data_IF_940038242819
#
_entry.id   IF_940038242819
#
_cell.length_a   1.000
_cell.length_b   1.000
_cell.length_c   1.000
_cell.angle_alpha   90.00
_cell.angle_beta   90.00
_cell.angle_gamma   90.00
#
_symmetry.space_group_name_H-M   'P 1'
#
loop_
_entity.id
_entity.type
_entity.pdbx_description
1 polymer ?
#
# COMPACT_ATOMS: atom_id res chain seq x y z
N UNK A 1 4.41 18.01 12.76
CA UNK A 1 5.26 16.40 12.36
C UNK A 1 6.67 17.08 11.69
N UNK A 2 7.43 16.04 11.93
CA UNK A 2 8.60 16.11 10.72
C UNK A 2 8.60 15.30 9.36
N UNK A 3 9.04 15.14 8.93
CA UNK A 3 8.45 14.04 7.53
C UNK A 3 9.41 12.98 7.44
N UNK A 4 10.80 12.96 8.26
CA UNK A 4 11.32 11.75 9.06
C UNK A 4 9.95 10.70 9.77
N UNK A 5 9.49 11.46 10.34
CA UNK A 5 8.73 10.78 11.61
C UNK A 5 7.07 10.17 10.45
N UNK A 6 6.88 11.15 9.56
CA UNK A 6 5.93 11.48 8.62
C UNK A 6 6.18 9.34 8.31
N UNK A 7 7.06 9.58 7.34
CA UNK A 7 7.92 8.52 6.56
C UNK A 7 7.71 7.55 7.57
N UNK A 8 8.41 7.27 8.71
CA UNK A 8 8.55 6.10 9.65
C UNK A 8 6.99 5.82 10.15
N UNK A 9 6.03 6.58 10.59
CA UNK A 9 5.10 6.09 10.57
C UNK A 9 4.03 5.23 9.56
N UNK A 10 4.34 5.78 7.96
CA UNK A 10 4.19 5.04 7.30
C UNK A 10 4.36 3.68 6.80
N UNK A 11 5.63 3.49 6.88
CA UNK A 11 6.41 2.56 7.25
C UNK A 11 5.85 1.34 8.13
N UNK A 12 5.94 1.83 9.39
CA UNK A 12 5.04 0.95 10.80
C UNK A 12 4.02 0.37 9.85
N UNK A 13 2.55 1.82 9.56
CA UNK A 13 1.65 1.25 9.05
C UNK A 13 1.16 -0.02 8.16
N UNK A 14 2.22 0.43 7.28
CA UNK A 14 2.79 -0.75 6.07
C UNK A 14 2.77 -2.12 6.56
N UNK A 15 3.99 -2.94 7.12
CA UNK A 15 4.51 -4.20 7.38
C UNK A 15 4.89 -3.68 9.05
N UNK A 16 4.78 -3.01 10.02
CA UNK A 16 5.22 -2.79 11.17
C UNK A 16 5.00 -3.79 12.33
N UNK A 17 5.58 -4.29 13.50
CA UNK A 17 4.94 -4.58 14.16
C UNK A 17 6.06 -4.34 15.29
N UNK A 18 5.12 -4.47 16.61
CA UNK A 18 5.28 -3.63 17.59
C UNK A 18 5.17 -4.66 18.69
N UNK A 19 6.93 -4.88 19.81
CA UNK A 19 6.91 -5.82 20.79
C UNK A 19 6.92 -4.53 21.77
N UNK A 20 6.15 -5.50 22.83
CA UNK A 20 6.01 -4.08 24.21
C UNK A 20 6.98 -4.93 25.22
N UNK A 21 8.10 -4.44 26.04
CA UNK A 21 8.97 -4.75 26.62
C UNK A 21 8.23 -4.22 28.16
N UNK A 22 8.80 -4.49 29.52
CA UNK A 22 8.44 -3.37 30.62
C UNK A 22 8.86 -2.02 30.69
N UNK A 23 10.29 -2.28 30.27
CA UNK A 23 11.00 -0.60 30.12
C UNK A 23 11.11 -0.72 28.64
N UNK A 24 10.95 -1.43 27.36
CA UNK A 24 11.59 -0.77 26.47
C UNK A 24 10.47 -1.46 25.43
N UNK A 25 10.17 -0.88 24.54
CA UNK A 25 9.61 -1.64 23.32
C UNK A 25 10.61 -1.20 21.41
N UNK A 26 10.33 -2.60 21.34
CA UNK A 26 10.53 -2.98 19.67
C UNK A 26 9.54 -2.51 19.04
N UNK A 27 10.13 -1.75 17.49
CA UNK A 27 9.13 -1.93 16.60
C UNK A 27 10.18 -2.39 15.72
N UNK A 28 9.94 -3.30 14.88
CA UNK A 28 9.92 -4.16 13.79
C UNK A 28 9.30 -3.93 12.52
N UNK A 29 10.08 -3.78 10.64
CA UNK A 29 8.97 -3.34 9.80
C UNK A 29 9.79 -4.40 8.86
N UNK A 30 8.46 -5.22 8.22
CA UNK A 30 9.44 -6.03 7.06
C UNK A 30 9.21 -5.29 5.75
N UNK A 31 10.18 -5.58 5.19
CA UNK A 31 10.70 -5.10 3.37
C UNK A 31 10.83 -6.41 3.10
N UNK A 32 9.35 -7.29 1.91
CA UNK A 32 9.59 -8.41 1.15
C UNK A 32 10.45 -8.03 0.37
N UNK A 33 11.19 -9.15 0.05
CA UNK A 33 11.92 -9.29 -1.13
C UNK A 33 11.41 -10.18 -2.65
N UNK A 34 10.04 -10.39 -2.46
CA UNK A 34 8.70 -10.72 -3.74
C UNK A 34 9.36 -10.51 -5.07
N UNK A 35 9.89 -11.78 -5.75
CA UNK A 35 10.37 -11.98 -7.13
C UNK A 35 10.75 -10.48 -7.93
N UNK A 36 11.73 -10.14 -7.18
CA UNK A 36 12.29 -8.60 -7.64
C UNK A 36 13.50 -9.70 -8.62
N UNK A 37 12.73 -10.25 -9.91
CA UNK A 37 13.59 -10.39 -11.24
C UNK A 37 13.08 -9.20 -11.58
N UNK A 38 14.57 -8.10 -11.59
CA UNK A 38 14.53 -6.92 -12.47
C UNK A 38 14.70 -7.34 -13.61
N UNK A 39 13.97 -6.64 -14.61
CA UNK A 39 14.44 -6.78 -16.15
C UNK A 39 15.57 -7.27 -16.61
N UNK A 40 16.73 -6.31 -15.95
CA UNK A 40 18.79 -6.01 -15.90
C UNK A 40 19.26 -7.19 -15.30
N UNK A 41 18.70 -8.28 -14.71
CA UNK A 41 19.13 -9.85 -14.16
C UNK A 41 20.24 -9.02 -13.08
N UNK A 42 19.61 -7.99 -11.95
CA UNK A 42 20.31 -7.26 -11.13
C UNK A 42 20.50 -8.32 -9.90
N UNK A 43 21.20 -9.04 -9.37
CA UNK A 43 21.43 -9.88 -7.97
C UNK A 43 20.24 -8.86 -6.87
N UNK A 44 19.08 -9.58 -6.55
CA UNK A 44 18.65 -9.48 -5.39
C UNK A 44 19.20 -8.89 -4.26
N UNK A 45 20.08 -9.42 -4.00
CA UNK A 45 20.64 -8.75 -2.57
C UNK A 45 21.87 -7.60 -2.61
N UNK A 46 21.80 -7.12 -4.40
CA UNK A 46 22.31 -5.91 -4.31
C UNK A 46 21.26 -4.55 -4.02
N UNK A 47 19.97 -4.88 -4.89
CA UNK A 47 19.12 -4.25 -4.56
C UNK A 47 18.52 -4.16 -2.53
N UNK A 48 18.44 -4.99 -2.24
CA UNK A 48 18.00 -5.15 -0.81
C UNK A 48 19.02 -4.07 -0.20
N UNK A 49 20.40 -4.47 -0.46
CA UNK A 49 21.34 -3.39 0.11
C UNK A 49 20.96 -2.06 -0.15
N UNK A 50 20.81 -1.80 -1.25
CA UNK A 50 21.05 -0.04 -1.66
C UNK A 50 19.32 0.55 -1.00
N UNK A 51 17.96 -0.54 -0.61
CA UNK A 51 17.15 0.10 -0.67
C UNK A 51 17.04 0.25 1.26
N UNK A 52 17.96 -0.34 1.53
CA UNK A 52 18.54 -0.60 3.42
C UNK A 52 19.02 1.18 3.49
N UNK A 53 20.10 1.35 2.64
CA UNK A 53 21.14 2.61 2.54
C UNK A 53 20.32 3.21 2.90
N UNK A 54 19.08 3.62 1.54
CA UNK A 54 18.49 4.44 1.28
C UNK A 54 17.16 4.73 2.73
N UNK A 55 16.42 4.15 2.86
CA UNK A 55 15.82 4.02 4.08
C UNK A 55 16.30 4.56 5.17
N UNK A 56 17.75 4.33 5.26
CA UNK A 56 18.60 4.45 6.72
C UNK A 56 18.80 6.00 6.61
N UNK A 57 19.11 6.45 5.28
CA UNK A 57 19.50 8.00 5.26
C UNK A 57 18.04 8.72 5.85
N UNK A 58 16.70 8.31 5.57
CA UNK A 58 15.77 8.79 6.38
C UNK A 58 15.52 8.42 7.31
N UNK A 59 15.54 7.22 8.56
CA UNK A 59 15.42 6.96 9.50
C UNK A 59 16.48 7.62 10.23
N UNK A 60 17.55 7.19 10.11
CA UNK A 60 18.60 7.69 11.14
C UNK A 60 18.80 8.92 12.03
N UNK A 61 18.57 10.18 11.11
CA UNK A 61 18.22 11.18 12.08
C UNK A 61 17.22 11.12 13.18
N UNK A 62 16.24 10.56 13.05
CA UNK A 62 14.75 10.34 13.74
C UNK A 62 15.38 9.44 15.08
N UNK A 63 15.50 8.23 14.46
CA UNK A 63 16.31 6.77 15.49
C UNK A 63 17.68 6.83 16.03
N UNK A 64 18.41 7.63 15.50
CA UNK A 64 19.66 7.61 15.87
C UNK A 64 20.19 6.45 15.66
N UNK A 65 21.50 5.90 15.73
CA UNK A 65 22.32 4.60 15.23
C UNK A 65 22.07 3.30 15.89
N UNK A 66 20.44 3.40 16.83
CA UNK A 66 20.27 2.06 16.80
C UNK A 66 19.33 1.43 16.15
N UNK A 67 19.44 1.37 14.62
CA UNK A 67 18.66 0.85 13.80
C UNK A 67 19.12 -0.48 13.00
N UNK A 68 18.94 -1.19 13.44
CA UNK A 68 19.22 -3.08 13.54
C UNK A 68 18.33 -3.45 12.34
N UNK A 69 19.46 -3.99 11.07
CA UNK A 69 19.37 -4.58 10.35
C UNK A 69 19.35 -5.87 10.01
N UNK A 70 18.49 -6.86 9.74
CA UNK A 70 18.60 -8.13 9.51
C UNK A 70 17.73 -9.09 8.18
N UNK A 71 18.69 -9.33 6.78
CA UNK A 71 18.41 -10.11 6.06
C UNK A 71 17.59 -11.63 5.99
N UNK A 72 16.59 -11.60 5.80
CA UNK A 72 16.74 -13.18 5.18
C UNK A 72 16.27 -13.88 3.67
N UNK A 73 15.91 -14.38 3.30
CA UNK A 73 16.34 -15.24 1.77
C UNK A 73 14.71 -14.13 1.11
N UNK A 74 13.73 -14.04 1.98
CA UNK A 74 12.29 -13.44 0.97
C UNK A 74 11.99 -12.15 2.07
N UNK A 75 12.55 -11.63 2.75
CA UNK A 75 12.46 -10.14 3.16
C UNK A 75 13.28 -9.95 4.15
N UNK A 76 13.52 -8.77 4.29
CA UNK A 76 14.43 -7.89 5.25
C UNK A 76 13.29 -7.47 6.62
N UNK A 77 14.39 -6.94 7.56
CA UNK A 77 13.77 -6.55 8.80
C UNK A 77 14.32 -5.19 9.33
N UNK A 78 13.80 -4.32 9.67
CA UNK A 78 14.08 -3.11 9.64
C UNK A 78 13.81 -3.03 11.10
N UNK A 79 14.73 -3.11 12.00
CA UNK A 79 14.14 -2.39 13.59
C UNK A 79 14.87 -1.86 14.50
N UNK A 80 14.50 -1.50 15.55
CA UNK A 80 15.16 0.10 16.89
C UNK A 80 14.15 -0.51 17.86
N UNK A 81 14.72 -0.47 18.68
CA UNK A 81 14.24 -0.28 20.54
C UNK A 81 14.65 0.48 21.06
N UNK A 82 13.34 1.50 21.81
CA UNK A 82 13.76 3.18 22.86
C UNK A 82 12.63 2.08 23.95
N UNK A 83 13.03 3.42 24.80
CA UNK A 83 12.50 3.30 26.36
C UNK A 83 10.94 3.45 26.24
N UNK A 84 10.38 2.87 26.67
CA UNK A 84 8.46 3.32 26.95
C UNK A 84 8.78 4.93 27.03
N UNK A 85 8.95 5.50 27.65
CA UNK A 85 9.33 6.76 28.62
C UNK A 85 9.89 8.21 26.90
N UNK A 86 10.21 7.49 26.16
CA UNK A 86 10.90 8.76 25.00
C UNK A 86 9.81 8.86 24.34
N UNK A 87 9.79 10.12 23.79
CA UNK A 87 9.25 10.72 23.06
C UNK A 87 8.63 10.16 21.76
N UNK A 88 9.96 9.78 21.09
CA UNK A 88 9.10 9.18 19.35
C UNK A 88 8.20 7.70 19.89
N UNK A 89 8.40 6.96 20.83
CA UNK A 89 8.26 6.04 20.89
C UNK A 89 6.14 6.14 21.29
N UNK A 90 6.51 7.05 22.41
CA UNK A 90 5.01 6.90 22.69
C UNK A 90 4.17 7.89 21.69
N UNK A 91 4.68 8.86 20.57
CA UNK A 91 4.08 9.19 19.66
C UNK A 91 3.67 8.23 18.85
N UNK A 92 5.00 7.31 18.46
CA UNK A 92 4.59 6.70 17.47
C UNK A 92 3.26 5.74 17.76
N UNK A 93 3.44 5.11 18.97
CA UNK A 93 2.36 4.02 19.90
C UNK A 93 0.37 4.83 19.41
N UNK A 94 1.07 6.49 19.99
CA UNK A 94 -0.05 6.94 20.05
C UNK A 94 -0.92 7.38 18.46
N UNK A 95 -0.14 7.80 17.20
CA UNK A 95 -0.59 7.63 16.09
C UNK A 95 -0.79 6.15 15.39
N UNK A 96 -0.48 4.80 15.86
CA UNK A 96 -1.01 3.63 15.43
C UNK A 96 -2.04 3.26 16.35
N UNK A 97 -2.72 3.89 17.28
CA UNK A 97 -3.64 3.74 17.62
C UNK A 97 -3.43 2.47 18.94
N UNK A 98 -2.26 2.91 19.26
CA UNK A 98 -1.35 1.41 20.75
C UNK A 98 -1.83 -0.37 19.64
N UNK A 99 -1.85 -0.21 18.53
CA UNK A 99 -1.75 -1.68 17.98
C UNK A 99 -0.15 -2.13 18.00
N UNK A 100 -0.45 -3.60 17.68
CA UNK A 100 0.51 -4.39 17.83
C UNK A 100 1.18 -4.91 16.46
N UNK A 101 0.30 -4.49 15.30
CA UNK A 101 0.80 -5.43 14.14
C UNK A 101 -0.28 -4.49 13.14
N UNK A 102 0.39 -3.97 11.56
CA UNK A 102 -0.46 -3.57 11.02
C UNK A 102 -1.28 -4.24 10.29
N UNK A 103 -1.78 -5.61 10.40
CA UNK A 103 -3.28 -6.16 10.21
C UNK A 103 -4.62 -5.52 11.35
N UNK A 104 -4.06 -4.99 12.25
CA UNK A 104 -4.95 -4.01 13.09
C UNK A 104 -4.84 -2.51 13.82
N UNK A 105 -3.62 -1.82 12.93
CA UNK A 105 -3.42 -0.25 12.70
C UNK A 105 -4.50 0.44 12.44
N UNK A 106 -5.19 1.22 13.03
CA UNK A 106 -5.77 2.44 12.62
C UNK A 106 -5.20 3.61 12.91
N UNK A 107 -4.68 4.42 11.65
CA UNK A 107 -4.23 5.58 11.07
C UNK A 107 -5.37 6.80 12.27
N UNK A 108 -4.22 7.44 13.74
CA UNK A 108 -4.83 8.62 14.03
C UNK A 108 -5.37 9.75 12.98
N UNK A 109 -6.26 10.51 13.59
CA UNK A 109 -7.54 11.15 12.78
C UNK A 109 -6.22 12.99 12.33
N UNK A 110 -5.29 12.88 13.47
CA UNK A 110 -4.21 13.87 13.17
C UNK A 110 -3.55 13.45 12.24
N UNK A 111 -2.99 12.34 11.92
CA UNK A 111 -2.10 12.22 10.50
C UNK A 111 -3.49 12.46 8.98
N UNK A 112 -4.39 12.76 8.93
CA UNK A 112 -5.05 13.45 7.79
C UNK A 112 -5.03 15.13 8.15
N UNK A 113 -4.27 15.58 9.20
CA UNK A 113 -4.25 17.24 9.35
C UNK A 113 -2.66 17.38 9.05
N UNK A 114 -1.74 16.18 8.66
CA UNK A 114 -0.76 16.67 8.44
C UNK A 114 -0.87 17.46 7.26
N UNK A 115 0.53 18.47 6.77
CA UNK A 115 0.57 19.00 6.38
C UNK A 115 1.09 18.19 4.70
N UNK A 116 0.76 19.17 3.50
CA UNK A 116 0.71 18.30 2.02
C UNK A 116 2.07 17.14 2.27
N UNK A 117 3.41 17.83 2.49
CA UNK A 117 5.01 17.17 2.75
C UNK A 117 5.05 16.21 3.18
N UNK A 118 4.61 16.31 4.66
CA UNK A 118 4.34 15.28 5.73
C UNK A 118 3.66 14.21 5.25
N UNK A 119 2.08 14.23 3.95
CA UNK A 119 1.41 13.05 3.80
C UNK A 119 2.01 12.65 2.61
N UNK A 120 3.00 13.21 1.84
CA UNK A 120 3.31 12.60 1.06
C UNK A 120 4.66 11.92 1.42
N UNK A 121 5.42 12.19 2.41
CA UNK A 121 6.49 11.35 2.83
C UNK A 121 6.22 10.22 4.03
N UNK A 122 4.65 10.31 4.44
CA UNK A 122 4.30 9.20 5.22
C UNK A 122 3.76 8.35 4.07
N UNK A 123 3.00 8.54 2.87
CA UNK A 123 2.61 7.42 1.66
C UNK A 123 4.03 7.24 1.41
N UNK A 124 4.95 7.41 0.83
CA UNK A 124 5.81 7.58 0.26
C UNK A 124 6.87 6.17 1.22
N UNK A 125 6.75 6.59 2.83
CA UNK A 125 7.15 4.93 3.46
C UNK A 125 6.01 3.94 3.52
N UNK A 126 4.99 4.24 3.73
CA UNK A 126 4.12 3.29 3.11
C UNK A 126 4.35 2.11 1.95
N UNK A 127 3.96 3.27 0.78
CA UNK A 127 4.74 2.09 -0.39
C UNK A 127 5.89 1.82 -0.44
N UNK A 128 7.53 2.28 0.44
CA UNK A 128 8.70 1.55 0.01
C UNK A 128 8.37 -0.18 0.38
N UNK A 129 7.17 -0.43 1.32
CA UNK A 129 7.05 -1.41 2.22
C UNK A 129 5.88 -2.24 1.78
N UNK A 130 4.95 -1.35 1.07
CA UNK A 130 4.16 -2.50 0.54
C UNK A 130 3.59 -2.31 -0.74
N UNK A 131 4.98 -1.34 -1.23
CA UNK A 131 4.21 -0.67 -2.74
C UNK A 131 5.18 -1.54 -3.91
N UNK A 132 4.96 -2.14 -5.07
CA UNK A 132 5.16 -2.42 -5.99
C UNK A 132 5.37 -1.80 -7.07
N UNK A 133 6.18 -2.29 -8.08
CA UNK A 133 5.96 -1.56 -9.58
C UNK A 133 6.68 -3.01 -10.54
N UNK A 134 6.39 -2.92 -11.68
CA UNK A 134 7.10 -4.14 -12.52
C UNK A 134 6.19 -4.10 -13.69
N UNK A 135 6.90 -4.40 -14.91
CA UNK A 135 6.32 -4.88 -16.13
C UNK A 135 5.13 -5.48 -16.07
N UNK A 136 4.49 -6.07 -15.42
CA UNK A 136 3.95 -6.96 -15.12
C UNK A 136 2.18 -6.82 -14.55
N UNK A 137 2.48 -5.41 -14.18
CA UNK A 137 1.69 -4.77 -13.14
C UNK A 137 0.75 -3.04 -14.39
N UNK A 138 1.00 -3.86 -15.93
CA UNK A 138 -0.31 -3.16 -16.64
C UNK A 138 -2.21 -3.74 -16.16
N UNK A 139 -2.70 -2.43 -17.18
CA UNK A 139 -4.00 -2.97 -17.07
C UNK A 139 -4.55 -4.10 -17.57
N UNK A 140 -4.78 -3.29 -19.37
CA UNK A 140 -5.08 -4.21 -20.04
C UNK A 140 -3.70 -4.44 -20.89
N UNK A 141 -3.48 -3.17 -22.02
CA UNK A 141 -2.51 -2.96 -22.47
C UNK A 141 -0.45 -2.45 -21.80
N UNK A 142 0.00 -3.73 -22.35
CA UNK A 142 1.08 -3.91 -21.94
C UNK A 142 1.63 -2.73 -21.30
N UNK A 143 1.76 -1.29 -21.86
CA UNK A 143 2.66 0.26 -21.57
C UNK A 143 1.67 0.81 -20.13
N UNK A 144 -0.03 0.40 -20.09
CA UNK A 144 -0.53 0.82 -19.06
C UNK A 144 -0.30 0.46 -17.63
N UNK A 145 0.64 0.52 -17.31
CA UNK A 145 1.65 0.26 -16.05
C UNK A 145 0.83 1.06 -14.83
N UNK A 146 1.08 0.29 -13.98
CA UNK A 146 0.07 0.64 -12.23
C UNK A 146 1.61 0.26 -11.19
N UNK A 147 1.13 1.23 -10.04
CA UNK A 147 1.83 1.12 -9.04
C UNK A 147 0.72 0.14 -7.67
N UNK A 148 1.45 -0.90 -7.33
CA UNK A 148 0.10 -2.00 -6.36
C UNK A 148 0.65 -1.70 -5.07
N UNK A 149 -0.07 -0.99 -4.40
CA UNK A 149 0.05 -1.13 -2.90
C UNK A 149 -0.43 -2.12 -1.90
N UNK A 150 0.36 -3.42 -0.96
CA UNK A 150 -0.49 -4.34 -0.83
C UNK A 150 -0.96 -4.13 0.45
N UNK A 151 -1.95 -4.68 0.87
CA UNK A 151 -2.22 -4.67 2.65
C UNK A 151 -3.02 -5.76 2.78
N UNK A 152 -2.30 -6.34 3.36
CA UNK A 152 -2.66 -7.48 3.94
C UNK A 152 -3.73 -7.16 5.04
N UNK A 153 -4.94 -8.80 5.20
CA UNK A 153 -6.03 -8.42 6.10
C UNK A 153 -7.06 -7.04 6.57
N UNK A 154 -6.43 -5.69 6.61
CA UNK A 154 -6.52 -4.52 7.31
C UNK A 154 -7.70 -3.85 6.35
N UNK A 155 -8.71 -3.93 6.13
CA UNK A 155 -9.70 -3.31 5.31
C UNK A 155 -9.59 -1.79 5.25
N UNK A 156 -9.36 -1.31 7.08
CA UNK A 156 -9.89 0.02 7.16
C UNK A 156 -8.58 0.75 6.81
N UNK A 157 -7.45 0.30 6.81
CA UNK A 157 -6.21 1.07 6.58
C UNK A 157 -6.13 1.08 4.88
N UNK A 158 -6.81 -0.01 4.19
CA UNK A 158 -7.18 0.29 2.72
C UNK A 158 -7.98 1.83 3.11
N UNK A 159 -8.89 1.89 2.99
CA UNK A 159 -9.64 3.38 3.20
C UNK A 159 -8.57 4.36 3.52
N UNK A 160 -8.04 4.56 4.87
CA UNK A 160 -7.41 5.41 5.47
C UNK A 160 -6.46 5.79 4.09
N UNK A 161 -5.40 4.74 3.94
CA UNK A 161 -4.45 5.21 2.62
C UNK A 161 -5.64 5.77 1.38
N UNK A 162 -6.61 5.66 0.88
CA UNK A 162 -7.11 5.94 0.00
C UNK A 162 -7.57 7.69 -0.13
N UNK A 163 -8.06 7.75 1.53
CA UNK A 163 -8.24 9.01 1.71
C UNK A 163 -7.13 9.90 1.54
N UNK A 164 -6.09 9.33 2.04
CA UNK A 164 -4.61 10.26 2.34
C UNK A 164 -4.23 10.54 0.66
N UNK A 165 -4.42 9.65 -0.22
CA UNK A 165 -4.03 9.86 -1.71
C UNK A 165 -5.22 11.06 -2.50
N UNK A 166 -6.27 10.84 -1.63
CA UNK A 166 -7.27 12.18 -2.20
C UNK A 166 -6.57 12.87 -1.71
N UNK A 167 -6.37 13.13 -0.44
CA UNK A 167 -5.71 14.62 -0.24
C UNK A 167 -4.57 15.10 -0.67
N UNK A 168 -3.57 14.39 -1.01
CA UNK A 168 -2.24 14.93 -2.33
C UNK A 168 -2.87 14.70 -3.59
N UNK A 169 -4.22 14.62 -4.31
CA UNK A 169 -4.63 14.82 -5.10
C UNK A 169 -3.81 13.75 -6.17
N UNK A 170 -4.12 12.52 -5.37
CA UNK A 170 -3.76 11.52 -6.25
C UNK A 170 -4.65 9.89 -6.37
N UNK A 171 -5.36 9.90 -7.77
CA UNK A 171 -6.67 9.13 -7.71
C UNK A 171 -6.15 7.54 -7.88
N UNK A 172 -6.67 6.99 -7.25
CA UNK A 172 -6.87 5.31 -7.16
C UNK A 172 -7.68 5.31 -8.19
N UNK A 173 -7.04 4.09 -9.16
CA UNK A 173 -7.93 3.77 -10.16
C UNK A 173 -8.57 2.16 -10.40
N UNK A 174 -8.01 1.38 -8.81
CA UNK A 174 -8.80 0.33 -8.45
C UNK A 174 -8.99 -0.13 -7.46
N UNK A 175 -9.60 -0.36 -6.10
CA UNK A 175 -9.14 -1.78 -5.44
C UNK A 175 -9.17 -3.06 -5.70
N UNK A 176 -8.53 -4.06 -5.67
CA UNK A 176 -8.94 -5.45 -5.45
C UNK A 176 -9.04 -5.95 -3.86
N UNK A 177 -10.25 -5.71 -3.43
CA UNK A 177 -10.61 -5.63 -2.03
C UNK A 177 -10.34 -7.54 -2.57
N UNK A 178 -10.08 -7.85 -1.16
CA UNK A 178 -9.91 -9.54 -0.55
C UNK A 178 -11.78 -10.11 -0.14
N UNK A 179 -12.55 -9.64 -1.21
CA UNK A 179 -13.61 -10.14 -1.30
C UNK A 179 -14.50 -10.73 -2.08
N UNK A 180 -15.20 -11.51 -1.60
CA UNK A 180 -14.95 -13.10 -2.62
C UNK A 180 -15.96 -12.86 -3.93
N UNK A 181 -16.69 -11.30 -3.92
CA UNK A 181 -16.76 -10.99 -5.19
C UNK A 181 -16.19 -10.10 -5.66
N UNK A 182 -14.49 -9.77 -5.93
CA UNK A 182 -13.61 -8.97 -6.14
C UNK A 182 -12.86 -10.35 -6.96
N UNK A 183 -12.22 -11.44 -5.84
CA UNK A 183 -11.52 -12.40 -6.35
C UNK A 183 -11.75 -13.09 -7.04
N UNK A 184 -13.09 -13.58 -6.56
CA UNK A 184 -13.83 -14.55 -7.48
C UNK A 184 -15.01 -14.08 -7.88
N UNK A 185 -15.25 -13.17 -8.59
CA UNK A 185 -16.79 -12.75 -8.61
C UNK A 185 -17.56 -13.61 -9.20
N UNK A 186 -17.16 -14.34 -10.42
CA UNK A 186 -17.40 -15.43 -11.25
C UNK A 186 -17.58 -17.02 -10.69
N UNK A 187 -17.58 -16.91 -8.94
CA UNK A 187 -17.00 -18.32 -9.02
C UNK A 187 -16.26 -19.41 -9.19
N UNK A 188 -15.54 -18.78 -9.96
CA UNK A 188 -14.34 -20.13 -10.80
C UNK A 188 -13.82 -20.93 -9.98
N UNK A 189 -13.20 -19.78 -9.05
CA UNK A 189 -12.42 -21.03 -7.78
C UNK A 189 -12.80 -21.47 -7.10
N UNK A 190 -14.30 -21.05 -6.42
CA UNK A 190 -15.16 -21.67 -5.85
C UNK A 190 -15.52 -23.02 -6.44
N UNK A 191 -16.32 -22.88 -7.50
CA UNK A 191 -16.60 -24.13 -8.16
C UNK A 191 -15.54 -25.46 -8.85
N UNK A 192 -14.00 -24.91 -8.82
CA UNK A 192 -12.82 -25.76 -8.82
C UNK A 192 -12.53 -26.44 -6.93
N UNK A 193 -13.43 -26.14 -6.00
CA UNK A 193 -12.84 -26.42 -4.63
C UNK A 193 -11.90 -26.16 -3.85
N UNK A 194 -11.73 -24.44 -4.33
CA UNK A 194 -11.12 -23.51 -4.04
C UNK A 194 -12.00 -22.46 -3.06
N UNK A 195 -12.68 -23.08 -1.41
CA UNK A 195 -13.81 -22.01 -1.19
C UNK A 195 -13.23 -20.77 -0.72
N UNK A 196 -11.57 -20.52 -0.27
CA UNK A 196 -10.78 -19.66 0.21
C UNK A 196 -10.02 -18.93 -0.37
N UNK A 197 -9.84 -19.08 -2.28
CA UNK A 197 -8.81 -18.39 -3.21
C UNK A 197 -9.22 -17.30 -3.24
N UNK A 198 -10.02 -16.12 -2.47
CA UNK A 198 -10.37 -14.68 -2.12
C UNK A 198 -9.76 -14.05 -1.12
N UNK A 199 -9.75 -14.90 0.21
CA UNK A 199 -8.80 -14.54 1.42
C UNK A 199 -7.11 -14.48 0.92
N UNK A 200 -7.20 -13.13 0.27
CA UNK A 200 -5.47 -12.66 0.01
C UNK A 200 -5.72 -10.82 0.30
N UNK A 201 -4.77 -10.58 0.05
CA UNK A 201 -3.95 -9.51 0.92
C UNK A 201 -4.94 -8.35 -0.69
N UNK A 202 -5.30 -7.16 0.43
CA UNK A 202 -6.25 -5.88 -0.59
C UNK A 202 -5.21 -5.51 -1.70
N UNK A 203 -5.71 -4.88 -2.48
CA UNK A 203 -4.41 -4.11 -3.53
C UNK A 203 -4.95 -2.59 -4.29
N UNK A 204 -4.47 -1.67 -3.76
CA UNK A 204 -4.56 -0.44 -4.22
C UNK A 204 -3.43 -0.16 -5.38
N UNK A 205 -4.70 0.19 -6.36
CA UNK A 205 -3.70 0.20 -7.86
C UNK A 205 -4.09 1.61 -8.31
N UNK A 206 -2.45 2.04 -8.81
CA UNK A 206 -2.69 3.55 -8.86
C UNK A 206 -2.22 3.53 -10.09
N UNK A 207 -1.93 4.48 -11.26
CA UNK A 207 -1.37 4.84 -12.37
C UNK A 207 0.05 4.84 -12.27
N UNK A 208 0.80 4.73 -12.60
CA UNK A 208 2.45 4.94 -12.72
C UNK A 208 2.71 6.23 -12.42
N UNK A 209 2.12 7.47 -13.72
CA UNK A 209 2.44 8.74 -13.76
C UNK A 209 2.19 9.35 -12.93
N UNK A 210 0.86 9.07 -11.94
CA UNK A 210 0.31 9.75 -11.05
C UNK A 210 0.73 9.49 -9.95
N UNK A 211 1.43 8.62 -9.69
CA UNK A 211 1.99 8.28 -8.55
C UNK A 211 3.57 8.68 -8.23
N UNK A 212 3.98 9.27 -9.42
CA UNK A 212 5.56 10.26 -9.05
C UNK A 212 5.41 11.44 -8.13
N UNK A 213 4.48 11.85 -7.98
CA UNK A 213 4.77 13.51 -7.03
C UNK A 213 4.66 12.52 -5.39
N UNK A 214 4.68 11.20 -5.40
CA UNK A 214 4.55 10.51 -4.55
C UNK A 214 5.45 9.98 -4.05
N UNK A 215 5.90 8.91 -5.39
CA UNK A 215 7.16 8.48 -5.75
C UNK A 215 7.81 7.06 -4.43
N UNK A 216 8.89 6.81 -4.99
CA UNK A 216 9.69 5.92 -3.48
C UNK A 216 10.73 7.05 -3.43
N UNK A 217 11.44 6.52 -2.08
CA UNK A 217 12.71 6.91 -1.61
C UNK A 217 13.44 5.25 -1.98
N UNK A 218 13.48 4.38 -2.48
CA UNK A 218 14.33 3.42 -2.66
C UNK A 218 14.89 3.24 -4.17
N UNK A 219 15.61 3.93 -4.39
CA UNK A 219 16.27 4.32 -5.34
C UNK A 219 15.91 3.53 -6.65
N UNK A 220 15.74 2.04 -6.99
CA UNK A 220 15.14 1.54 -8.48
C UNK A 220 13.84 1.13 -8.31
N UNK A 221 13.01 1.12 -7.29
CA UNK A 221 11.39 1.42 -7.16
C UNK A 221 11.00 2.74 -8.08
N UNK A 222 12.21 3.71 -7.68
CA UNK A 222 12.15 5.44 -7.93
C UNK A 222 12.62 5.31 -9.45
N UNK A 223 13.46 4.75 -10.07
CA UNK A 223 13.74 4.58 -11.24
C UNK A 223 12.75 3.41 -12.42
N UNK A 224 12.04 2.39 -12.16
CA UNK A 224 11.40 2.07 -12.32
C UNK A 224 10.01 2.60 -12.62
N UNK A 225 9.25 3.09 -11.48
CA UNK A 225 8.18 4.23 -11.46
C UNK A 225 8.29 5.36 -12.63
N UNK A 226 10.48 6.58 -12.62
CA UNK A 226 10.11 7.42 -13.59
C UNK A 226 9.94 6.62 -15.33
N UNK A 227 10.45 5.39 -15.38
CA UNK A 227 10.54 4.14 -16.65
C UNK A 227 8.88 4.18 -17.19
N UNK A 228 8.71 3.51 -16.38
CA UNK A 228 7.14 3.14 -16.51
C UNK A 228 5.82 3.84 -16.72
N UNK A 229 6.16 4.99 -16.16
CA UNK A 229 5.26 6.42 -16.08
C UNK A 229 5.39 7.36 -17.42
N UNK A 230 6.88 7.44 -18.45
CA UNK A 230 6.90 7.73 -19.36
C UNK A 230 6.57 6.53 -20.64
N UNK A 231 6.90 4.99 -20.10
CA UNK A 231 5.81 3.92 -21.04
C UNK A 231 4.44 4.24 -21.30
N UNK A 232 4.02 4.04 -20.15
CA UNK A 232 2.15 5.00 -19.77
C UNK A 232 1.74 6.27 -20.82
N UNK A 233 2.83 7.09 -20.69
CA UNK A 233 2.29 8.57 -21.10
C UNK A 233 2.59 8.39 -22.79
N UNK A 234 4.20 7.86 -23.38
CA UNK A 234 4.18 7.63 -24.67
C UNK A 234 3.27 6.44 -25.36
N UNK A 235 2.40 5.46 -24.59
CA UNK A 235 1.77 4.55 -25.03
C UNK A 235 0.42 5.40 -25.36
N UNK A 236 0.04 6.23 -24.22
CA UNK A 236 -1.48 6.82 -24.51
C UNK A 236 -1.49 7.93 -25.89
N UNK A 237 -0.56 8.78 -25.88
CA UNK A 237 0.28 9.51 -26.42
C UNK A 237 -0.49 9.32 -28.54
N UNK A 238 1.22 8.11 -28.15
CA UNK A 238 0.53 7.36 -29.37
C UNK A 238 -0.57 7.06 -30.35
N UNK A 239 -1.86 7.15 -29.07
CA UNK A 239 -3.00 6.49 -29.19
C UNK A 239 -4.40 8.08 -29.52
N UNK A 240 -3.20 8.97 -29.48
CA UNK A 240 -3.94 10.22 -29.68
C UNK A 240 -4.35 10.45 -28.37
N UNK A 241 -4.66 10.30 -27.27
CA UNK A 241 -4.92 10.78 -26.41
C UNK A 241 -4.05 11.42 -25.10
N UNK A 242 -4.49 12.09 -25.02
CA UNK A 242 -4.06 13.00 -23.43
C UNK A 242 -3.75 12.29 -22.23
N UNK A 243 -2.52 11.77 -21.82
CA UNK A 243 -2.38 10.99 -20.57
C UNK A 243 -3.07 11.20 -19.05
N UNK A 244 -3.10 12.90 -19.02
CA UNK A 244 -3.74 13.29 -17.93
C UNK A 244 -5.14 13.57 -17.64
N UNK A 245 -6.23 13.46 -18.65
CA UNK A 245 -7.50 12.87 -19.03
C UNK A 245 -7.94 11.21 -18.87
N UNK A 246 -6.81 10.76 -18.81
CA UNK A 246 -7.14 9.72 -19.04
C UNK A 246 -6.68 8.77 -17.70
N UNK A 247 -6.03 8.86 -17.02
CA UNK A 247 -5.22 8.50 -15.35
C UNK A 247 -5.47 9.15 -14.39
N UNK A 248 -5.95 10.85 -14.65
CA UNK A 248 -6.25 11.50 -13.65
C UNK A 248 -8.19 11.90 -13.25
N UNK A 249 -8.54 10.31 -13.07
CA UNK A 249 -9.75 9.96 -12.59
C UNK A 249 -9.92 9.69 -11.44
N UNK A 250 -10.67 10.16 -10.20
CA UNK A 250 -11.39 9.86 -9.08
C UNK A 250 -12.30 8.88 -9.33
N UNK A 251 -12.80 7.76 -9.19
CA UNK A 251 -13.74 6.33 -9.11
C UNK A 251 -14.98 7.00 -9.33
N UNK A 252 -15.62 8.06 -8.78
CA UNK A 252 -16.68 8.39 -8.49
C UNK A 252 -17.01 9.66 -10.25
N UNK A 253 -15.67 9.78 -10.76
CA UNK A 253 -16.23 10.93 -12.32
C UNK A 253 -16.21 9.47 -13.16
N UNK A 254 -16.09 8.85 -12.63
CA UNK A 254 -16.33 7.43 -13.94
C UNK A 254 -17.31 6.83 -14.03
N UNK A 255 -17.97 6.88 -15.34
CA UNK A 255 -19.30 5.91 -15.44
C UNK A 255 -18.92 4.33 -15.73
N UNK A 256 -19.08 3.48 -14.71
CA UNK A 256 -18.44 2.29 -13.76
C UNK A 256 -20.07 1.34 -15.43
N UNK A 257 -19.58 0.43 -16.07
CA UNK A 257 -20.52 0.04 -16.44
C UNK A 257 -21.04 -1.26 -15.31
N UNK A 258 -21.87 -0.79 -14.74
CA UNK A 258 -23.00 -2.19 -13.80
C UNK A 258 -22.14 -3.38 -14.28
N UNK A 259 -21.74 -4.18 -13.97
CA UNK A 259 -21.58 -5.85 -14.23
C UNK A 259 -22.51 -6.39 -13.11
N UNK A 260 -23.56 -7.05 -13.34
CA UNK A 260 -24.54 -8.18 -12.11
C UNK A 260 -23.59 -9.43 -11.96
N UNK A 261 -23.40 -9.62 -10.60
CA UNK A 261 -22.45 -11.02 -10.32
C UNK A 261 -23.16 -11.54 -9.65
N UNK A 262 -22.74 -13.64 -10.04
CA UNK A 262 -23.68 -14.37 -8.94
C UNK A 262 -23.70 -14.16 -7.24
N UNK A 263 -24.37 -14.42 -6.44
CA UNK A 263 -23.87 -14.27 -4.99
C UNK A 263 -22.68 -15.23 -5.15
N UNK A 264 -22.21 -14.87 -3.82
CA UNK A 264 -20.69 -15.83 -3.57
C UNK A 264 -21.26 -16.69 -2.21
N UNK A 265 -20.83 -17.77 -2.02
CA UNK A 265 -20.88 -18.34 -0.79
C UNK A 265 -20.57 -18.15 0.72
N UNK A 266 -19.26 -17.67 0.04
CA UNK A 266 -18.90 -17.17 0.89
C UNK A 266 -19.07 -15.51 1.56
N UNK A 267 -19.63 -15.00 1.18
CA UNK A 267 -20.24 -13.54 1.50
C UNK A 267 -20.45 -13.18 2.66
N UNK A 268 -20.85 -14.40 3.37
CA UNK A 268 -20.92 -14.15 5.13
C UNK A 268 -19.44 -14.44 5.85
N UNK A 269 -18.59 -14.83 5.58
CA UNK A 269 -17.39 -14.95 6.26
C UNK A 269 -16.70 -13.99 7.04
N UNK A 270 -16.61 -14.72 8.48
CA UNK A 270 -15.90 -13.88 9.76
C UNK A 270 -14.98 -13.18 9.29
N UNK A 271 -14.18 -13.55 8.34
CA UNK A 271 -12.95 -12.73 7.74
C UNK A 271 -13.11 -11.18 7.23
N UNK A 272 -14.60 -11.32 6.97
CA UNK A 272 -15.31 -10.25 6.21
C UNK A 272 -15.13 -9.14 7.58
N UNK A 273 -15.20 -7.60 7.44
CA UNK A 273 -15.95 -6.87 8.50
C UNK A 273 -17.50 -7.18 8.70
N UNK A 274 -17.81 -6.97 10.02
CA UNK A 274 -19.28 -6.88 9.79
C UNK A 274 -20.59 -5.76 9.34
N UNK A 275 -19.77 -4.39 8.98
CA UNK A 275 -20.65 -3.35 8.60
C UNK A 275 -20.57 -4.02 7.11
N UNK A 276 -19.73 -4.63 6.43
CA UNK A 276 -20.02 -5.41 4.65
C UNK A 276 -19.82 -6.68 4.63
N UNK A 277 -20.11 -7.53 5.59
CA UNK A 277 -20.12 -9.26 5.83
C UNK A 277 -21.64 -9.08 5.27
N UNK A 278 -22.12 -9.99 4.62
CA UNK A 278 -23.07 -10.77 4.06
C UNK A 278 -23.83 -9.87 2.68
N UNK A 279 -23.22 -8.66 2.71
CA UNK A 279 -23.79 -7.99 1.81
C UNK A 279 -22.91 -8.42 0.07
N UNK A 280 -23.86 -8.39 -0.72
CA UNK A 280 -23.49 -8.54 -2.15
C UNK A 280 -22.75 -7.35 -2.88
N UNK A 281 -21.56 -7.14 -3.50
CA UNK A 281 -21.14 -6.03 -3.91
C UNK A 281 -20.38 -6.39 -5.69
N UNK A 282 -21.17 -5.89 -6.79
CA UNK A 282 -20.98 -5.73 -7.92
C UNK A 282 -20.04 -5.14 -8.49
N UNK A 283 -19.04 -4.27 -7.81
CA UNK A 283 -17.81 -3.40 -7.91
C UNK A 283 -17.50 -3.02 -6.80
N UNK A 284 -15.88 -3.19 -6.74
CA UNK A 284 -15.20 -2.32 -5.51
C UNK A 284 -15.54 -1.26 -5.05
N UNK A 285 -15.98 -0.50 -6.13
CA UNK A 285 -16.76 0.73 -5.52
C UNK A 285 -17.59 1.22 -4.49
N UNK A 286 -18.52 0.30 -4.67
CA UNK A 286 -19.38 -0.04 -3.08
C UNK A 286 -18.79 -0.42 -2.08
N UNK A 287 -17.78 -1.10 -1.88
CA UNK A 287 -17.12 -1.49 -0.64
C UNK A 287 -16.37 -0.21 -0.28
N UNK A 288 -15.97 0.33 -1.37
CA UNK A 288 -14.62 1.55 -0.81
C UNK A 288 -15.88 2.65 -0.21
N UNK A 289 -17.02 2.97 -0.95
CA UNK A 289 -18.09 3.34 0.04
C UNK A 289 -18.97 3.31 0.71
N UNK A 290 -18.63 2.44 1.60
CA UNK A 290 -19.18 1.61 2.39
C UNK A 290 -18.13 1.42 3.67
N UNK A 291 -16.79 1.68 3.74
CA UNK A 291 -15.84 1.94 4.23
C UNK A 291 -15.11 3.16 4.46
N UNK A 292 -15.67 4.22 3.91
CA UNK A 292 -15.52 5.72 4.04
C UNK A 292 -14.77 6.15 3.16
N UNK A 293 -13.93 5.21 1.70
CA UNK A 293 -13.53 5.57 0.89
C UNK A 293 -14.57 6.54 0.12
N UNK A 294 -14.64 7.65 0.21
CA UNK A 294 -15.95 8.51 -0.75
C UNK A 294 -15.47 9.80 -1.03
N UNK A 295 -15.93 10.42 -2.30
CA UNK A 295 -16.04 11.99 -2.84
C UNK A 295 -15.67 12.41 -1.61
#
# INVERSE_FOLDING_TARGET
>A
MNREMSYLLGMICGNGEVRRGASETTISIEIPHKKLTTEKNCDVRIYVRASITDIRTVLEPLVGTGLNFTQQDNYSIISFTKRNDEYIMREILRYIGNAVSHENIRIDEEVFSFTHDEKISFLQGFADVTGYIRRSNYFFKPYMHRVYLEVPHNWYLVSDICCLLKDVNIPVQTIDWAHPNMRDGNLVKYEEGKPDFWKKEHQIKIWANEFLPIGFAVLHKREALTQFAAELADGLEAEGKNPKEVTHKFYWEGNGKGKVKPQHPAENDTFIPSEIRGKHYDSWKQIAKDLGYKE
#
